data_IF_649889387795
#
_entry.id   IF_649889387795
#
_cell.length_a   1.000
_cell.length_b   1.000
_cell.length_c   1.000
_cell.angle_alpha   90.00
_cell.angle_beta   90.00
_cell.angle_gamma   90.00
#
_symmetry.space_group_name_H-M   'P 1'
#
loop_
_entity.id
_entity.type
_entity.pdbx_description
1 polymer ?
#
# COMPACT_ATOMS: atom_id res chain seq x y z
N UNK A 1 12.25 -0.47 -15.76
CA UNK A 1 11.14 1.15 -15.22
C UNK A 1 11.67 1.54 -16.13
N UNK A 2 10.77 3.48 -15.81
CA UNK A 2 11.07 4.27 -17.03
C UNK A 2 12.25 5.01 -17.09
N UNK A 3 12.62 5.53 -15.49
CA UNK A 3 14.03 6.26 -15.17
C UNK A 3 15.25 5.06 -15.98
N UNK A 4 15.31 3.82 -15.64
CA UNK A 4 16.50 2.75 -16.23
C UNK A 4 16.25 2.80 -17.72
N UNK A 5 15.29 3.53 -18.44
CA UNK A 5 15.42 3.48 -19.47
C UNK A 5 16.49 4.78 -20.15
N UNK A 6 15.51 6.04 -19.80
CA UNK A 6 16.45 6.92 -19.62
C UNK A 6 17.96 6.67 -19.35
N UNK A 7 18.17 6.35 -18.07
CA UNK A 7 19.85 6.15 -17.75
C UNK A 7 20.88 5.60 -18.80
N UNK A 8 19.95 4.00 -19.30
CA UNK A 8 20.12 3.21 -19.97
C UNK A 8 20.91 4.11 -21.45
N UNK A 9 20.00 5.08 -22.09
CA UNK A 9 20.28 5.78 -23.66
C UNK A 9 20.76 7.27 -23.08
N UNK A 10 21.30 7.47 -22.00
CA UNK A 10 22.19 8.56 -21.92
C UNK A 10 23.60 8.31 -21.73
N UNK A 11 24.38 8.78 -22.49
CA UNK A 11 25.91 9.17 -22.32
C UNK A 11 26.07 10.38 -20.89
N UNK A 12 26.58 9.15 -20.03
CA UNK A 12 27.15 9.91 -18.74
C UNK A 12 25.92 9.49 -17.53
N UNK A 13 26.77 9.87 -15.97
CA UNK A 13 26.22 9.39 -14.57
C UNK A 13 24.60 10.31 -14.37
N UNK A 14 23.62 10.24 -14.32
CA UNK A 14 22.89 10.70 -13.86
C UNK A 14 22.45 10.82 -12.27
N UNK A 15 23.07 12.50 -11.56
CA UNK A 15 22.75 12.60 -10.44
C UNK A 15 21.56 13.02 -9.83
N UNK A 16 21.02 12.67 -9.26
CA UNK A 16 19.56 12.82 -8.31
C UNK A 16 19.93 13.36 -7.11
N UNK A 17 19.06 14.27 -6.39
CA UNK A 17 18.50 15.00 -5.41
C UNK A 17 18.63 13.82 -4.15
N UNK A 18 19.17 14.38 -3.23
CA UNK A 18 18.81 13.55 -1.83
C UNK A 18 17.49 13.34 -1.38
N UNK A 19 16.80 12.76 -1.26
CA UNK A 19 15.34 12.19 -0.62
C UNK A 19 14.80 13.50 0.53
N UNK A 20 14.08 14.13 0.58
CA UNK A 20 13.26 14.98 1.06
C UNK A 20 12.71 14.79 2.43
N UNK A 21 12.63 13.33 2.89
CA UNK A 21 12.24 12.81 4.20
C UNK A 21 12.37 11.08 3.84
N UNK A 22 12.89 10.57 4.36
CA UNK A 22 12.92 9.22 4.91
C UNK A 22 11.08 8.37 4.96
N UNK A 23 11.27 7.91 4.25
CA UNK A 23 9.55 6.74 4.05
C UNK A 23 9.66 5.27 3.38
N UNK A 24 9.10 4.76 4.06
CA UNK A 24 8.95 3.35 4.00
C UNK A 24 8.08 3.10 2.85
N UNK A 25 8.10 2.03 2.13
CA UNK A 25 7.41 1.54 0.97
C UNK A 25 5.84 1.67 1.62
N UNK A 26 5.54 1.43 2.44
CA UNK A 26 4.24 1.23 3.29
C UNK A 26 3.81 2.84 3.19
N UNK A 27 4.58 3.35 3.48
CA UNK A 27 3.92 5.44 3.65
C UNK A 27 3.88 5.70 2.25
N UNK A 28 4.55 5.42 1.31
CA UNK A 28 4.57 5.83 -0.19
C UNK A 28 3.00 4.98 -0.73
N UNK A 29 2.72 3.98 -0.54
CA UNK A 29 1.26 3.47 -0.49
C UNK A 29 0.74 3.77 0.25
N UNK A 30 0.15 4.39 1.39
CA UNK A 30 -0.69 4.56 2.55
C UNK A 30 -0.95 6.03 1.65
N UNK A 31 0.43 7.06 1.08
CA UNK A 31 -0.22 8.41 1.03
C UNK A 31 -0.98 8.41 -0.81
N UNK A 32 -0.47 6.90 -1.51
CA UNK A 32 -1.48 7.16 -2.47
C UNK A 32 -2.92 6.39 -2.49
N UNK A 33 -3.53 5.36 -1.17
CA UNK A 33 -4.47 4.70 -0.68
C UNK A 33 -5.63 5.51 0.12
N UNK A 34 -4.28 6.63 0.94
CA UNK A 34 -5.63 7.51 2.12
C UNK A 34 -7.26 7.80 2.03
N UNK A 35 -7.64 8.15 1.12
CA UNK A 35 -8.39 7.98 0.36
C UNK A 35 -9.34 6.81 -0.15
N UNK A 36 -9.19 6.27 -0.37
CA UNK A 36 -9.43 4.78 -0.04
C UNK A 36 -9.42 3.31 1.04
N UNK A 37 -9.69 3.76 2.19
CA UNK A 37 -9.21 2.87 3.75
C UNK A 37 -9.41 1.36 3.31
N UNK A 38 -10.43 0.82 2.84
CA UNK A 38 -10.92 -0.23 2.29
C UNK A 38 -9.41 -0.88 1.41
N UNK A 39 -9.28 -0.20 0.66
CA UNK A 39 -8.27 -0.59 -0.37
C UNK A 39 -6.48 -0.75 0.26
N UNK A 40 -6.81 0.47 1.28
CA UNK A 40 -5.51 0.58 2.27
C UNK A 40 -5.08 -1.07 3.04
N UNK A 41 -6.57 -0.99 3.73
CA UNK A 41 -6.66 -1.87 4.64
C UNK A 41 -6.52 -3.56 4.11
N UNK A 42 -6.31 -4.01 2.78
CA UNK A 42 -6.65 -4.91 2.07
C UNK A 42 -5.08 -4.98 1.36
N UNK A 43 -4.60 -4.00 1.19
CA UNK A 43 -3.37 -4.19 0.93
C UNK A 43 -2.17 -4.23 1.89
N UNK A 44 -2.31 -3.50 3.18
CA UNK A 44 -1.60 -4.26 4.23
C UNK A 44 -1.73 -5.36 4.57
N UNK A 45 -3.24 -6.19 4.46
CA UNK A 45 -3.41 -7.15 4.66
C UNK A 45 -2.33 -8.35 3.71
N UNK A 46 -1.98 -7.62 2.39
CA UNK A 46 -1.53 -9.03 1.47
C UNK A 46 0.21 -8.25 1.37
N UNK A 47 0.65 -7.50 1.83
CA UNK A 47 2.23 -7.06 1.98
C UNK A 47 2.58 -7.00 3.04
N UNK A 48 3.75 -7.96 3.05
CA UNK A 48 4.38 -8.37 3.98
C UNK A 48 5.54 -7.33 4.95
N UNK A 49 6.40 -7.75 5.85
CA UNK A 49 7.45 -6.62 6.44
C UNK A 49 8.44 -6.22 5.45
N UNK A 50 8.79 -7.15 4.47
CA UNK A 50 9.61 -6.07 3.61
C UNK A 50 8.90 -4.63 2.96
N UNK A 51 7.95 -3.95 2.61
CA UNK A 51 7.20 -2.98 2.72
C UNK A 51 7.58 -2.12 4.13
N UNK A 52 8.01 -2.16 4.83
CA UNK A 52 8.16 -1.15 6.29
C UNK A 52 9.94 -1.33 5.99
N UNK A 53 10.48 -1.37 5.01
CA UNK A 53 12.11 -0.73 4.76
C UNK A 53 11.78 0.79 4.76
N UNK A 54 12.79 0.91 5.03
CA UNK A 54 12.89 2.53 4.68
C UNK A 54 13.31 2.68 2.94
N UNK A 55 12.78 3.30 2.01
CA UNK A 55 13.05 3.34 0.39
C UNK A 55 14.38 4.10 0.25
N UNK A 56 15.12 3.70 -0.60
CA UNK A 56 15.76 4.92 -1.28
C UNK A 56 15.64 5.86 -2.41
N UNK A 57 16.01 7.03 -2.70
CA UNK A 57 15.49 7.68 -3.52
C UNK A 57 15.16 6.91 -4.67
N UNK A 58 16.01 6.15 -4.82
CA UNK A 58 15.48 5.33 -6.14
C UNK A 58 14.51 4.37 -6.51
N UNK A 59 14.56 3.79 -5.07
CA UNK A 59 13.27 2.99 -5.18
C UNK A 59 12.22 3.45 -4.88
N UNK A 60 11.77 4.83 -4.43
CA UNK A 60 10.60 5.85 -4.59
C UNK A 60 10.24 5.75 -5.87
N UNK A 61 11.31 5.88 -7.17
CA UNK A 61 11.05 6.54 -8.39
C UNK A 61 9.93 5.45 -9.08
N UNK A 62 10.03 4.40 -7.91
CA UNK A 62 8.25 3.40 -8.73
C UNK A 62 7.06 4.26 -9.35
N UNK A 63 6.94 5.45 -8.19
CA UNK A 63 5.70 6.11 -8.23
C UNK A 63 5.99 7.61 -9.01
N UNK A 64 4.94 7.93 -9.78
CA UNK A 64 5.12 8.79 -10.75
C UNK A 64 5.38 10.33 -9.80
N UNK A 65 5.06 10.36 -9.01
CA UNK A 65 5.67 11.76 -8.30
C UNK A 65 6.72 11.94 -7.65
N UNK A 66 7.15 10.60 -7.30
CA UNK A 66 8.74 10.35 -6.69
C UNK A 66 9.82 10.54 -7.87
N UNK A 67 9.42 9.89 -8.84
CA UNK A 67 10.00 9.75 -10.10
C UNK A 67 10.15 11.42 -10.66
N UNK A 68 9.07 12.31 -11.20
CA UNK A 68 9.31 13.27 -12.02
C UNK A 68 10.39 14.78 -10.88
N UNK A 69 9.76 14.31 -9.73
CA UNK A 69 10.41 15.23 -8.84
C UNK A 69 11.87 15.61 -8.85
N UNK A 70 12.97 14.23 -8.39
CA UNK A 70 13.70 13.55 -8.90
C UNK A 70 14.29 14.22 -10.12
N UNK A 71 13.73 13.62 -11.20
CA UNK A 71 14.34 14.10 -12.70
C UNK A 71 14.31 15.39 -12.86
N UNK A 72 12.85 16.61 -12.45
CA UNK A 72 13.14 17.66 -12.81
C UNK A 72 14.52 18.43 -12.35
N UNK A 73 15.00 17.84 -10.70
CA UNK A 73 16.31 18.17 -10.41
C UNK A 73 17.56 17.59 -10.46
N UNK A 74 17.62 16.80 -11.38
CA UNK A 74 18.88 15.77 -11.89
C UNK A 74 19.75 16.18 -12.70
N UNK A 75 20.90 16.21 -12.66
CA UNK A 75 21.91 16.63 -13.47
C UNK A 75 22.40 15.14 -13.96
N UNK A 76 23.06 15.72 -15.17
CA UNK A 76 23.60 14.37 -15.78
C UNK A 76 25.53 14.99 -16.30
N UNK A 77 26.55 14.30 -15.87
CA UNK A 77 27.46 14.44 -15.18
C UNK A 77 27.92 13.54 -17.28
N UNK A 78 29.15 13.95 -17.60
CA UNK A 78 29.55 13.22 -18.81
C UNK A 78 31.30 13.58 -18.59
N UNK A 79 32.30 12.79 -17.90
CA UNK A 79 33.71 13.12 -17.34
C UNK A 79 33.92 14.68 -16.75
N UNK A 80 34.88 15.28 -17.33
CA UNK A 80 35.36 16.58 -16.52
C UNK A 80 34.01 17.56 -17.50
N UNK A 81 33.38 17.10 -17.80
CA UNK A 81 32.37 18.19 -17.99
C UNK A 81 31.28 19.32 -16.69
N UNK A 82 31.11 20.46 -17.13
CA UNK A 82 30.14 20.95 -16.17
C UNK A 82 28.72 19.64 -16.47
N UNK A 83 27.71 19.83 -14.74
CA UNK A 83 26.51 19.36 -14.99
C UNK A 83 25.84 19.59 -15.72
N UNK A 84 24.94 19.27 -16.56
CA UNK A 84 23.98 19.76 -17.41
C UNK A 84 22.75 18.97 -16.77
N UNK A 85 21.47 20.08 -16.71
CA UNK A 85 20.13 19.66 -16.21
C UNK A 85 19.92 18.24 -17.13
N UNK A 86 19.36 17.17 -16.38
CA UNK A 86 18.42 16.27 -17.20
C UNK A 86 17.00 17.12 -18.07
N UNK A 87 16.46 17.78 -17.40
CA UNK A 87 15.20 18.20 -18.05
C UNK A 87 15.61 19.76 -18.02
N UNK A 88 15.39 19.67 -19.50
CA UNK A 88 15.26 20.80 -20.31
C UNK A 88 14.24 21.80 -20.14
N UNK A 89 12.94 21.64 -20.07
CA UNK A 89 11.64 22.20 -20.21
C UNK A 89 10.72 20.92 -19.56
N UNK A 90 9.51 21.76 -18.80
CA UNK A 90 8.27 20.76 -18.60
C UNK A 90 7.17 21.78 -19.24
N UNK A 91 5.90 20.56 -19.46
CA UNK A 91 4.78 21.13 -20.33
C UNK A 91 3.59 20.24 -19.84
N UNK A 92 3.15 20.73 -19.08
CA UNK A 92 1.39 20.41 -18.23
C UNK A 92 0.95 20.67 -19.74
N UNK A 93 0.11 19.03 -19.89
CA UNK A 93 -1.01 19.16 -20.70
C UNK A 93 -2.31 19.11 -20.36
N UNK A 94 -2.84 18.40 -19.55
CA UNK A 94 -3.56 18.32 -18.80
C UNK A 94 -3.50 18.74 -17.02
N UNK A 95 -3.94 20.12 -17.01
CA UNK A 95 -3.93 20.27 -15.29
C UNK A 95 -4.76 19.26 -14.28
N UNK A 96 -4.49 18.45 -13.11
CA UNK A 96 -4.91 17.86 -12.77
C UNK A 96 -6.31 18.80 -12.14
N UNK A 97 -7.40 18.07 -12.25
CA UNK A 97 -8.66 18.30 -11.57
C UNK A 97 -8.25 17.73 -10.28
N UNK A 98 -8.21 18.92 -9.16
CA UNK A 98 -8.06 18.34 -7.90
C UNK A 98 -9.13 17.30 -7.48
N UNK A 99 -8.74 16.34 -6.86
CA UNK A 99 -9.15 15.31 -6.33
C UNK A 99 -10.09 15.53 -4.65
N UNK A 100 -9.38 17.06 -4.36
CA UNK A 100 -10.83 17.03 -3.05
C UNK A 100 -12.04 17.52 -2.97
N UNK A 101 -12.76 16.93 -4.04
CA UNK A 101 -13.99 16.37 -4.23
C UNK A 101 -14.41 15.06 -4.49
N UNK A 102 -13.34 14.02 -4.34
CA UNK A 102 -13.88 12.98 -3.73
C UNK A 102 -13.94 12.93 -2.51
N UNK A 103 -15.02 13.04 -1.80
CA UNK A 103 -15.34 13.11 -0.18
C UNK A 103 -14.57 12.13 0.46
N UNK A 104 -13.73 13.02 0.97
CA UNK A 104 -12.95 12.72 2.54
C UNK A 104 -14.32 13.04 3.66
N UNK A 105 -15.70 12.91 3.07
CA UNK A 105 -16.52 12.77 3.83
C UNK A 105 -16.33 11.57 4.94
N UNK A 106 -16.65 12.08 6.49
CA UNK A 106 -16.07 11.20 7.42
C UNK A 106 -16.56 9.33 7.37
N UNK A 107 -16.07 8.89 6.35
CA UNK A 107 -17.06 7.67 6.36
C UNK A 107 -17.06 6.40 7.19
N UNK A 108 -18.59 6.48 7.46
CA UNK A 108 -18.55 5.96 8.91
C UNK A 108 -18.56 4.23 9.05
N UNK A 109 -18.08 4.08 7.00
CA UNK A 109 -17.38 2.74 6.85
C UNK A 109 -15.54 2.64 6.71
N UNK A 110 -15.43 3.02 8.00
CA UNK A 110 -13.49 3.05 8.07
C UNK A 110 -13.73 1.53 8.29
N UNK A 111 -12.59 0.65 7.80
CA UNK A 111 -12.31 -0.73 8.41
C UNK A 111 -11.87 -0.88 9.65
N UNK A 112 -11.25 -0.18 10.96
CA UNK A 112 -11.20 -0.29 11.72
C UNK A 112 -12.59 0.32 12.53
N UNK A 113 -13.42 0.90 12.00
CA UNK A 113 -14.78 1.12 12.90
C UNK A 113 -15.58 -0.12 12.79
N UNK A 114 -15.41 -1.01 11.25
CA UNK A 114 -16.00 -2.34 11.66
C UNK A 114 -15.40 -3.20 12.07
N UNK A 115 -13.94 -3.24 12.17
CA UNK A 115 -13.58 -4.51 12.92
C UNK A 115 -14.29 -4.06 14.43
N UNK A 116 -14.54 -3.08 15.24
CA UNK A 116 -14.93 -2.53 16.39
C UNK A 116 -16.66 -3.33 16.32
N UNK A 117 -17.18 -3.01 15.60
CA UNK A 117 -18.80 -2.98 15.57
C UNK A 117 -18.73 -4.82 15.62
N UNK A 118 -17.79 -5.39 14.78
CA UNK A 118 -17.55 -7.04 14.87
C UNK A 118 -16.91 -7.52 15.40
N UNK A 119 -16.10 -6.98 16.49
CA UNK A 119 -15.37 -7.53 18.01
C UNK A 119 -16.83 -7.53 18.55
N UNK A 120 -17.71 -6.17 18.55
CA UNK A 120 -18.42 -6.16 19.90
C UNK A 120 -19.36 -7.36 19.36
N UNK A 121 -19.64 -7.20 18.19
CA UNK A 121 -20.95 -8.04 17.91
C UNK A 121 -21.15 -9.42 18.40
N UNK A 122 -19.22 -10.06 18.10
CA UNK A 122 -18.87 -11.45 18.52
C UNK A 122 -18.83 -11.88 19.71
N UNK A 123 -18.56 -10.79 20.77
CA UNK A 123 -18.78 -10.70 22.01
C UNK A 123 -20.49 -11.15 22.54
N UNK A 124 -20.87 -10.41 22.15
CA UNK A 124 -22.83 -10.24 22.35
C UNK A 124 -22.89 -11.39 22.01
N UNK A 125 -22.70 -12.02 20.89
CA UNK A 125 -23.01 -13.35 20.06
C UNK A 125 -22.93 -14.34 21.21
N UNK A 126 -21.19 -14.49 21.62
CA UNK A 126 -20.31 -15.41 22.71
C UNK A 126 -21.04 -15.43 24.11
N UNK A 127 -21.76 -14.48 24.43
CA UNK A 127 -22.47 -13.85 26.01
C UNK A 127 -23.82 -14.54 25.48
N UNK A 128 -24.87 -14.55 24.36
CA UNK A 128 -25.85 -15.44 24.43
C UNK A 128 -25.70 -16.58 23.94
N UNK A 129 -24.82 -17.30 23.85
CA UNK A 129 -24.23 -18.29 23.09
C UNK A 129 -24.14 -18.90 24.76
N UNK A 130 -23.86 -18.17 25.74
CA UNK A 130 -23.32 -19.01 26.93
C UNK A 130 -24.43 -19.21 28.07
N UNK A 131 -25.17 -18.25 27.68
CA UNK A 131 -26.96 -18.58 28.16
C UNK A 131 -27.60 -19.60 27.75
N UNK A 132 -28.51 -20.61 28.24
CA UNK A 132 -29.13 -21.36 28.19
C UNK A 132 -30.66 -21.33 27.11
N UNK A 133 -30.04 -20.45 25.91
CA UNK A 133 -31.17 -19.92 24.81
C UNK A 133 -30.96 -20.68 23.59
N UNK A 134 -32.18 -21.09 23.20
CA UNK A 134 -32.38 -22.38 21.99
C UNK A 134 -32.18 -21.81 20.95
N UNK A 135 -31.17 -20.67 20.77
CA UNK A 135 -31.21 -20.20 19.24
C UNK A 135 -29.40 -20.23 19.29
N UNK A 136 -29.17 -21.88 18.95
CA UNK A 136 -28.41 -22.61 18.31
C UNK A 136 -27.82 -22.61 16.73
N UNK A 137 -29.38 -22.24 15.81
CA UNK A 137 -29.04 -22.19 14.85
C UNK A 137 -28.41 -20.76 13.88
N UNK A 138 -29.21 -19.41 14.93
CA UNK A 138 -28.12 -18.49 13.77
C UNK A 138 -27.05 -18.06 14.46
N UNK A 139 -26.60 -18.71 15.48
CA UNK A 139 -25.42 -18.53 16.20
C UNK A 139 -24.08 -19.34 15.06
N UNK A 140 -24.78 -20.41 14.70
CA UNK A 140 -24.10 -21.63 13.95
C UNK A 140 -23.51 -20.42 12.34
N UNK A 141 -24.73 -20.19 11.82
CA UNK A 141 -24.66 -19.35 10.66
C UNK A 141 -23.73 -18.39 11.16
N UNK A 142 -23.86 -17.61 11.96
CA UNK A 142 -22.46 -16.28 12.24
C UNK A 142 -21.35 -17.09 12.48
N UNK A 143 -21.06 -17.58 13.13
CA UNK A 143 -19.73 -18.78 13.13
C UNK A 143 -18.87 -19.26 11.80
N UNK A 144 -20.36 -19.73 11.18
CA UNK A 144 -19.06 -20.12 9.92
C UNK A 144 -19.40 -19.17 8.57
N UNK A 145 -20.42 -18.33 8.60
CA UNK A 145 -19.70 -17.20 8.00
C UNK A 145 -18.70 -16.19 8.76
N UNK A 146 -18.20 -16.37 9.98
CA UNK A 146 -17.19 -15.73 10.01
C UNK A 146 -15.51 -16.24 9.80
N UNK A 147 -15.77 -18.01 10.42
CA UNK A 147 -14.46 -18.81 10.10
C UNK A 147 -14.54 -18.55 8.40
N UNK A 148 -15.52 -18.90 7.97
CA UNK A 148 -15.45 -19.14 6.17
C UNK A 148 -14.70 -17.43 5.59
N UNK A 149 -14.66 -16.92 6.13
CA UNK A 149 -13.97 -14.86 5.48
C UNK A 149 -12.19 -15.27 5.81
N UNK A 150 -12.58 -15.41 7.53
CA UNK A 150 -11.06 -15.62 7.45
C UNK A 150 -10.37 -16.81 7.04
N UNK A 151 -10.98 -18.17 6.93
CA UNK A 151 -10.59 -19.13 6.51
C UNK A 151 -9.97 -18.60 4.89
N UNK A 152 -11.09 -17.79 4.20
CA UNK A 152 -10.76 -17.48 2.22
C UNK A 152 -9.48 -16.80 2.85
N UNK A 153 -9.78 -15.37 3.65
CA UNK A 153 -8.68 -14.76 3.92
C UNK A 153 -7.01 -15.41 3.78
N UNK A 154 -7.16 -15.90 5.26
CA UNK A 154 -5.93 -17.22 5.34
C UNK A 154 -5.20 -17.71 4.20
N UNK A 155 -6.40 -18.54 3.12
CA UNK A 155 -5.81 -19.10 2.13
C UNK A 155 -4.95 -18.16 0.93
N UNK A 156 -6.29 -16.90 0.71
CA UNK A 156 -4.84 -15.97 -0.19
C UNK A 156 -3.89 -15.19 0.44
N UNK A 157 -3.34 -15.11 1.58
CA UNK A 157 -2.17 -14.99 2.06
C UNK A 157 -1.46 -16.15 1.97
N UNK A 158 -1.41 -17.85 2.76
CA UNK A 158 -0.75 -18.67 2.05
C UNK A 158 -0.43 -18.55 0.61
N UNK A 159 -1.13 -18.25 0.13
CA UNK A 159 -1.02 -18.24 -1.90
C UNK A 159 -0.02 -17.65 -1.90
N UNK A 160 -0.17 -15.81 -1.41
CA UNK A 160 0.69 -15.27 -1.64
C UNK A 160 2.12 -15.29 -0.87
N UNK A 161 2.13 -16.03 0.18
CA UNK A 161 3.39 -16.03 0.88
C UNK A 161 4.39 -17.32 0.56
N UNK A 162 3.72 -18.50 -0.19
CA UNK A 162 4.33 -20.01 -0.53
C UNK A 162 4.27 -19.74 -2.40
N UNK A 163 3.33 -19.49 -3.04
CA UNK A 163 3.25 -19.70 -4.12
C UNK A 163 3.88 -17.78 -4.84
N UNK A 164 3.89 -16.72 -4.51
CA UNK A 164 3.96 -16.01 -5.58
C UNK A 164 5.25 -15.28 -5.07
N UNK A 165 5.81 -15.56 -6.33
CA UNK A 165 7.05 -14.22 -6.92
C UNK A 165 7.12 -12.75 -6.35
N UNK A 166 6.27 -12.24 -5.39
CA UNK A 166 5.95 -11.13 -5.29
C UNK A 166 7.08 -10.84 -4.10
N UNK A 167 8.29 -9.80 -4.26
CA UNK A 167 9.07 -9.85 -2.94
C UNK A 167 8.16 -9.09 -2.31
N UNK A 168 7.26 -8.21 -2.38
CA UNK A 168 6.48 -7.63 -1.10
C UNK A 168 5.76 -8.23 -0.57
N UNK A 169 5.31 -9.49 -0.75
CA UNK A 169 4.18 -10.22 0.10
C UNK A 169 4.91 -11.35 0.88
N UNK A 170 5.85 -11.59 1.45
CA UNK A 170 6.77 -12.17 1.93
C UNK A 170 8.08 -11.74 2.95
N UNK A 171 8.03 -11.91 4.14
CA UNK A 171 7.34 -12.75 5.00
C UNK A 171 5.90 -11.82 5.06
N UNK A 172 5.19 -12.45 5.42
CA UNK A 172 3.79 -11.19 5.87
C UNK A 172 3.61 -12.07 7.48
N UNK A 173 3.34 -11.37 8.63
CA UNK A 173 2.71 -12.16 9.73
C UNK A 173 1.29 -12.50 9.91
N UNK A 174 0.79 -11.18 8.63
CA UNK A 174 -0.70 -11.54 8.91
C UNK A 174 -0.95 -12.97 8.64
N UNK A 175 -0.36 -14.56 8.59
CA UNK A 175 -0.47 -15.56 8.02
C UNK A 175 -0.37 -16.48 9.41
N UNK A 176 0.22 -15.45 10.38
CA UNK A 176 -0.18 -16.82 11.72
C UNK A 176 -1.39 -16.24 12.42
N UNK A 177 -2.59 -15.72 12.27
CA UNK A 177 -3.62 -15.27 12.60
C UNK A 177 -4.52 -15.66 11.84
N UNK A 178 -4.83 -15.48 10.69
CA UNK A 178 -5.38 -15.90 9.38
C UNK A 178 -5.15 -17.11 8.95
#
# INVERSE_FOLDING_TARGET
>A
RPRDMIEKYLNGTVRYPAAAKEQTFRDLLHECLHYYPWMEFGVDLLIGSDADKVADVRQKMFLPKYLMEPLRQASVVRNDTLPLPLVKNEITLLSAVNPTNADSGKNIFHPLGIAFVLLFLTIIISLVQWMPVKSAGLIKIYDTLLFGVFGIGGLIIFFLLFFSVHPATSPNWNFVWL
#
